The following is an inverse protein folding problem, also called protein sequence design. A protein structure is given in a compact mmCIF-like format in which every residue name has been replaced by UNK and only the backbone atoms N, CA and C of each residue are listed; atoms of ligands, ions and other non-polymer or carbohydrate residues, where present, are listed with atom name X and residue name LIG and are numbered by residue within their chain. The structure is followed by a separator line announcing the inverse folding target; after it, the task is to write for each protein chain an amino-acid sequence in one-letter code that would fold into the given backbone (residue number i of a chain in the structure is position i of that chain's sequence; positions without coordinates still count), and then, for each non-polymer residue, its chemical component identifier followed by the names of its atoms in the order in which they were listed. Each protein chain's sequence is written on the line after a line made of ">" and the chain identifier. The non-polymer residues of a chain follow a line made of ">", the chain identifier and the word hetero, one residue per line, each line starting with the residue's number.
data_IF_515711189100
#
_entry.id   IF_515711189100
#
_cell.length_a   1.000
_cell.length_b   1.000
_cell.length_c   1.000
_cell.angle_alpha   90.00
_cell.angle_beta   90.00
_cell.angle_gamma   90.00
#
_symmetry.space_group_name_H-M   'P 1'
#
loop_
_entity.id
_entity.type
_entity.pdbx_description
1 polymer ?
#
# COMPACT_ATOMS: atom_id res chain seq x y z
N UNK A 1 -4.57 -6.60 19.75
CA UNK A 1 -4.51 -5.10 19.75
C UNK A 1 -3.38 -4.92 18.20
N UNK A 2 -3.48 -4.84 17.20
CA UNK A 2 -2.98 -4.00 16.03
C UNK A 2 -2.89 -2.55 16.64
N UNK A 3 -1.33 -1.96 17.30
CA UNK A 3 -1.38 -0.71 17.13
C UNK A 3 -1.24 0.10 16.44
N UNK A 4 -2.43 0.52 15.63
CA UNK A 4 -2.54 1.15 14.59
C UNK A 4 -1.36 2.76 14.91
N UNK A 5 -0.80 2.39 14.50
CA UNK A 5 0.15 3.53 13.84
C UNK A 5 -0.23 5.09 13.64
N UNK A 6 0.28 6.11 13.96
CA UNK A 6 -0.21 7.36 13.47
C UNK A 6 0.68 7.89 12.73
N UNK A 7 0.21 9.51 12.07
CA UNK A 7 1.16 10.21 11.91
C UNK A 7 1.30 11.17 12.56
N UNK A 8 1.34 11.10 14.43
CA UNK A 8 1.88 12.15 15.34
C UNK A 8 3.43 10.95 16.01
N UNK A 9 3.21 9.83 15.54
CA UNK A 9 4.42 8.93 16.06
C UNK A 9 5.48 8.62 15.15
N UNK A 10 5.23 9.44 14.00
CA UNK A 10 6.61 9.56 12.82
C UNK A 10 7.10 10.94 12.85
N UNK A 11 8.07 10.36 13.95
CA UNK A 11 9.82 11.52 13.70
C UNK A 11 10.24 11.81 13.09
N UNK A 12 10.08 12.96 12.27
CA UNK A 12 10.88 13.70 11.10
C UNK A 12 12.55 13.64 11.86
N UNK A 13 12.95 13.27 13.04
CA UNK A 13 14.42 13.54 13.63
C UNK A 13 15.39 12.23 13.42
N UNK A 14 14.46 11.39 12.88
CA UNK A 14 15.04 9.70 11.77
C UNK A 14 15.10 10.12 10.74
N UNK A 15 14.92 10.97 10.05
CA UNK A 15 15.35 11.21 8.86
C UNK A 15 16.64 12.10 8.83
N UNK A 16 17.72 11.90 7.93
CA UNK A 16 19.15 12.84 7.98
C UNK A 16 18.66 13.84 7.71
N UNK A 17 19.38 15.41 8.16
CA UNK A 17 18.56 16.83 7.85
C UNK A 17 20.22 17.09 6.92
N UNK A 18 20.09 16.61 5.51
CA UNK A 18 21.33 16.13 4.15
C UNK A 18 20.84 16.91 3.47
N UNK A 19 21.31 17.30 2.70
CA UNK A 19 20.62 17.06 0.95
C UNK A 19 21.75 16.14 0.40
N UNK A 20 20.36 15.25 -0.72
CA UNK A 20 20.47 14.49 -1.48
C UNK A 20 21.36 15.37 -2.52
N UNK A 21 22.17 14.21 -2.77
CA UNK A 21 23.19 14.80 -3.92
C UNK A 21 22.75 14.74 -5.63
N UNK A 22 22.17 13.69 -5.33
CA UNK A 22 21.25 13.51 -6.90
C UNK A 22 20.35 14.14 -7.25
N UNK A 23 19.04 14.34 -6.15
CA UNK A 23 18.04 15.26 -6.28
C UNK A 23 18.51 16.76 -5.55
N UNK A 24 19.06 16.84 -5.44
CA UNK A 24 19.28 18.54 -4.96
C UNK A 24 17.85 19.02 -3.28
N UNK A 25 17.83 17.92 -2.87
CA UNK A 25 16.51 18.31 -1.57
C UNK A 25 17.33 17.93 -0.19
N UNK A 26 17.01 18.90 1.03
CA UNK A 26 16.76 18.58 2.09
C UNK A 26 16.20 17.43 2.64
N UNK A 27 16.57 16.46 2.64
CA UNK A 27 15.98 14.52 2.68
C UNK A 27 14.79 14.79 4.04
N UNK A 28 15.27 15.60 5.23
CA UNK A 28 14.32 15.75 6.28
C UNK A 28 12.97 16.50 6.02
N UNK A 29 13.32 17.78 5.19
CA UNK A 29 11.92 18.54 4.65
C UNK A 29 11.29 18.01 3.71
N UNK A 30 12.14 16.97 3.02
CA UNK A 30 11.11 16.21 1.90
C UNK A 30 10.31 15.38 2.02
N UNK A 31 10.76 14.68 3.45
CA UNK A 31 9.95 13.79 4.33
C UNK A 31 8.79 14.12 4.94
N UNK A 32 8.84 15.41 5.62
CA UNK A 32 7.96 16.30 6.38
C UNK A 32 6.75 16.36 5.53
N UNK A 33 7.19 17.07 3.95
CA UNK A 33 6.23 17.53 2.92
C UNK A 33 5.47 15.76 2.53
N UNK A 34 6.22 15.27 2.32
CA UNK A 34 4.98 13.98 1.92
C UNK A 34 4.68 13.13 3.06
N UNK A 35 4.69 13.20 3.96
CA UNK A 35 4.20 12.71 5.48
C UNK A 35 2.70 13.52 5.36
N UNK A 36 3.04 15.05 5.42
CA UNK A 36 2.06 16.15 5.57
C UNK A 36 0.68 15.94 4.00
N UNK A 37 1.65 15.50 3.43
CA UNK A 37 0.56 15.00 1.70
C UNK A 37 0.03 13.67 2.11
N UNK A 38 0.75 12.67 2.32
CA UNK A 38 -0.24 11.80 3.10
C UNK A 38 -1.37 11.42 4.12
N UNK A 39 -1.11 12.02 5.30
CA UNK A 39 -1.97 12.93 6.13
C UNK A 39 -3.24 13.57 5.48
N UNK A 40 -2.66 14.89 4.73
CA UNK A 40 -4.05 15.01 3.35
C UNK A 40 -4.84 14.28 2.86
N UNK A 41 -4.16 13.58 2.35
CA UNK A 41 -5.15 12.42 1.54
C UNK A 41 -5.91 11.47 2.47
N UNK A 42 -5.32 11.53 3.39
CA UNK A 42 -6.18 10.11 4.56
C UNK A 42 -7.35 11.07 5.21
N UNK A 43 -7.32 12.36 5.52
CA UNK A 43 -7.91 12.93 6.47
C UNK A 43 -9.30 13.38 5.24
N UNK A 44 -8.59 13.68 4.01
CA UNK A 44 -9.89 14.01 2.82
C UNK A 44 -9.91 12.49 1.90
N UNK A 45 -9.94 11.52 2.60
CA UNK A 45 -9.98 10.49 1.82
C UNK A 45 -11.78 10.43 1.56
N UNK A 46 -11.89 10.25 -0.01
CA UNK A 46 -13.07 9.59 -0.96
C UNK A 46 -12.90 8.75 -1.34
N UNK A 47 -13.72 7.60 -1.46
CA UNK A 47 -13.58 6.39 -2.05
C UNK A 47 -13.75 6.72 -3.95
N UNK A 48 -14.15 7.46 -4.16
CA UNK A 48 -14.62 8.17 -5.15
C UNK A 48 -13.61 8.71 -6.14
N UNK A 49 -12.84 9.50 -5.20
CA UNK A 49 -12.48 10.67 -5.70
C UNK A 49 -10.83 10.82 -5.55
N UNK A 50 -10.09 9.99 -4.76
CA UNK A 50 -8.64 9.59 -4.40
C UNK A 50 -8.40 8.67 -5.19
N UNK A 51 -7.11 8.96 -5.62
CA UNK A 51 -6.62 8.31 -6.54
C UNK A 51 -5.37 6.85 -5.57
N UNK A 52 -5.09 6.23 -6.43
CA UNK A 52 -3.94 5.06 -6.14
C UNK A 52 -3.01 5.41 -5.07
N UNK A 53 -2.17 5.23 -4.56
CA UNK A 53 -0.95 6.03 -4.27
C UNK A 53 0.36 4.51 -4.21
N UNK A 54 1.62 4.34 -4.64
CA UNK A 54 2.91 3.83 -4.70
C UNK A 54 3.91 4.28 -3.77
N UNK A 55 3.85 3.95 -2.93
CA UNK A 55 5.29 4.10 -1.57
C UNK A 55 5.88 3.33 -1.90
N UNK A 56 7.25 4.17 -2.89
CA UNK A 56 8.97 3.24 -2.86
C UNK A 56 9.73 3.75 -2.56
N UNK A 57 10.53 2.89 -1.88
CA UNK A 57 12.01 3.57 -1.26
C UNK A 57 12.25 1.80 -0.16
N UNK A 58 13.90 2.34 -0.07
CA UNK A 58 14.23 1.19 0.72
C UNK A 58 13.21 0.76 2.28
N UNK A 59 14.14 -0.62 2.77
CA UNK A 59 13.37 -0.90 3.79
C UNK A 59 13.80 0.29 4.75
N UNK A 60 12.90 0.40 6.40
CA UNK A 60 13.36 1.07 7.03
C UNK A 60 12.79 2.43 7.03
N UNK A 61 12.47 2.66 5.49
CA UNK A 61 11.87 4.53 5.42
C UNK A 61 10.73 4.96 6.08
N UNK A 62 9.95 4.20 6.51
CA UNK A 62 8.70 4.45 7.54
C UNK A 62 7.37 3.95 6.47
N UNK A 63 7.57 3.28 5.30
CA UNK A 63 6.45 3.29 4.28
C UNK A 63 5.05 2.41 5.12
N UNK A 64 5.14 1.18 5.54
CA UNK A 64 4.32 0.61 6.56
C UNK A 64 3.96 0.95 7.88
N UNK A 65 4.48 2.25 8.04
CA UNK A 65 4.12 2.61 9.10
C UNK A 65 3.16 3.89 8.45
N UNK A 66 3.43 4.51 7.36
CA UNK A 66 2.54 5.45 6.91
C UNK A 66 1.41 4.90 6.21
N UNK A 67 0.87 3.74 5.31
CA UNK A 67 0.07 2.63 5.12
C UNK A 67 -0.60 2.11 6.12
N UNK A 68 -0.13 2.29 7.31
CA UNK A 68 -0.88 1.72 8.40
C UNK A 68 -1.74 3.43 9.56
N UNK A 69 -1.04 4.46 9.27
CA UNK A 69 -1.91 5.54 9.53
C UNK A 69 -2.57 6.07 8.80
N UNK A 70 -2.22 6.01 7.59
CA UNK A 70 -3.59 5.90 6.24
C UNK A 70 -4.46 5.67 6.40
N UNK A 71 -4.03 3.75 6.98
CA UNK A 71 -5.46 3.19 7.58
C UNK A 71 -6.30 3.30 8.62
N UNK A 72 -5.94 3.78 9.72
CA UNK A 72 -6.48 4.56 10.73
C UNK A 72 -7.61 5.53 10.39
N UNK A 73 -6.60 6.15 9.85
CA UNK A 73 -7.78 7.49 9.37
C UNK A 73 -9.13 7.33 8.66
N UNK A 74 -8.37 6.73 7.85
CA UNK A 74 -9.80 6.33 6.38
C UNK A 74 -11.01 5.50 7.45
N UNK A 75 -10.38 4.32 8.44
CA UNK A 75 -11.30 3.97 9.67
C UNK A 75 -11.96 4.43 10.29
N UNK A 76 -11.25 5.53 11.10
CA UNK A 76 -12.11 6.51 11.25
C UNK A 76 -13.51 7.23 11.06
N UNK A 77 -12.87 7.03 10.15
CA UNK A 77 -14.19 8.28 8.82
C UNK A 77 -15.47 7.21 8.77
N UNK A 78 -15.50 6.20 9.21
CA UNK A 78 -16.34 5.06 8.69
C UNK A 78 -15.76 4.09 7.47
N UNK A 79 -14.88 4.30 6.58
CA UNK A 79 -15.06 3.78 5.68
C UNK A 79 -14.06 2.12 5.48
N UNK A 80 -14.36 1.33 4.81
CA UNK A 80 -14.04 -0.19 4.46
C UNK A 80 -12.78 -0.05 4.22
N UNK A 81 -11.24 -0.26 5.05
CA UNK A 81 -10.28 -0.79 4.77
C UNK A 81 -9.40 -1.87 5.24
N UNK A 82 -8.91 -2.83 4.07
CA UNK A 82 -8.46 -3.83 3.96
C UNK A 82 -7.27 -3.50 4.12
N UNK A 83 -6.00 -3.77 4.85
CA UNK A 83 -4.63 -3.63 4.87
C UNK A 83 -4.23 -5.29 4.81
N UNK A 84 -3.00 -5.49 4.10
CA UNK A 84 -2.48 -6.55 3.77
C UNK A 84 -1.14 -6.70 3.18
N UNK A 85 -0.53 -7.91 3.90
CA UNK A 85 0.86 -8.43 3.26
C UNK A 85 1.03 -8.40 2.40
N UNK A 86 1.02 -8.26 0.87
CA UNK A 86 1.41 -8.88 -0.60
C UNK A 86 1.86 -9.98 -0.08
N UNK A 87 2.44 -10.24 0.23
CA UNK A 87 3.52 -11.72 0.33
C UNK A 87 2.31 -12.54 1.25
N UNK A 88 1.76 -12.55 2.19
CA UNK A 88 0.61 -13.02 2.73
C UNK A 88 -0.42 -13.22 1.94
N UNK A 89 -0.60 -12.58 1.57
CA UNK A 89 -1.92 -12.39 0.56
C UNK A 89 -1.63 -12.97 -0.15
N UNK A 90 -1.00 -12.99 -1.39
CA UNK A 90 -1.02 -13.58 -2.77
C UNK A 90 -0.71 -15.13 -2.52
N UNK A 91 0.32 -15.40 -1.00
CA UNK A 91 0.79 -16.96 -0.94
C UNK A 91 -0.69 -17.46 -0.24
N UNK A 92 -1.56 -17.06 0.17
CA UNK A 92 -2.75 -17.50 0.71
C UNK A 92 -3.67 -18.19 -0.28
N UNK A 93 -3.31 -17.22 -1.45
CA UNK A 93 -4.28 -17.45 -2.74
C UNK A 93 -3.60 -18.60 -3.83
N UNK A 94 -2.45 -18.31 -3.56
CA UNK A 94 -2.31 -19.81 -4.42
C UNK A 94 -1.95 -20.91 -3.50
N UNK A 95 -1.82 -20.90 -2.34
CA UNK A 95 -1.98 -22.23 -1.80
C UNK A 95 -3.15 -22.84 -2.02
N UNK A 96 -4.45 -22.01 -2.30
CA UNK A 96 -5.85 -22.56 -1.91
C UNK A 96 -6.27 -22.33 -3.47
N UNK A 97 -5.26 -22.32 -4.26
CA UNK A 97 -5.47 -21.89 -5.97
C UNK A 97 -6.30 -23.35 -6.46
N UNK A 98 -6.28 -24.67 -6.03
CA UNK A 98 -7.31 -26.08 -6.38
C UNK A 98 -7.66 -26.11 -5.25
N UNK A 99 -8.28 -26.01 -4.35
CA UNK A 99 -9.00 -26.42 -3.18
C UNK A 99 -10.55 -25.64 -3.02
N UNK A 100 -11.65 -26.48 -3.63
CA UNK A 100 -12.77 -26.19 -4.18
C UNK A 100 -13.67 -25.39 -2.63
N UNK A 101 -13.18 -26.04 -1.33
CA UNK A 101 -13.49 -25.18 0.03
C UNK A 101 -12.23 -24.52 0.09
N UNK A 102 -11.69 -23.58 -0.79
CA UNK A 102 -10.48 -22.33 -0.45
C UNK A 102 -11.06 -21.05 -0.13
N UNK A 103 -10.73 -20.34 0.45
CA UNK A 103 -11.01 -18.80 0.33
C UNK A 103 -10.80 -17.48 -0.48
N UNK A 104 -9.90 -18.51 -1.24
CA UNK A 104 -8.89 -17.30 -2.51
C UNK A 104 -9.89 -16.40 -3.46
N UNK A 105 -11.00 -16.80 -3.72
CA UNK A 105 -12.24 -16.05 -4.38
C UNK A 105 -13.15 -14.81 -3.49
N UNK A 106 -13.65 -15.37 -2.38
CA UNK A 106 -13.66 -14.31 -1.25
C UNK A 106 -12.72 -13.66 -0.78
N UNK A 107 -11.54 -13.76 -0.70
CA UNK A 107 -9.92 -12.59 -0.27
C UNK A 107 -10.15 -11.78 -1.43
N UNK A 108 -10.31 -12.52 -2.47
CA UNK A 108 -9.93 -11.50 -3.77
C UNK A 108 -11.45 -10.24 -4.04
N UNK A 109 -12.57 -11.10 -3.72
CA UNK A 109 -13.72 -10.35 -4.02
C UNK A 109 -13.56 -9.32 -2.88
N UNK A 110 -13.22 -9.53 -1.61
CA UNK A 110 -13.17 -8.72 -0.31
C UNK A 110 -12.59 -7.92 -0.95
N UNK A 111 -11.10 -7.80 -1.23
CA UNK A 111 -9.72 -7.12 -1.28
C UNK A 111 -10.38 -5.85 -2.67
N UNK A 112 -11.37 -6.64 -3.96
CA UNK A 112 -11.62 -5.94 -4.96
C UNK A 112 -12.51 -4.73 -4.50
N UNK A 113 -13.48 -5.03 -3.36
CA UNK A 113 -14.58 -4.41 -3.47
C UNK A 113 -14.40 -3.71 -1.86
N UNK A 114 -13.29 -3.53 -1.00
CA UNK A 114 -13.13 -2.45 -0.06
C UNK A 114 -12.82 -1.11 -1.24
N UNK A 115 -13.50 -0.33 0.24
CA UNK A 115 -13.06 1.07 -0.25
C UNK A 115 -11.65 2.14 -0.75
N UNK A 116 -10.79 1.14 0.67
CA UNK A 116 -9.17 1.22 0.16
C UNK A 116 -8.85 -0.36 0.53
N UNK A 117 -7.65 -0.30 -0.19
CA UNK A 117 -6.91 -1.45 -0.03
C UNK A 117 -5.41 -1.35 0.00
N UNK A 118 -4.99 -1.47 0.99
CA UNK A 118 -3.52 -1.20 0.71
C UNK A 118 -2.51 -2.95 0.73
N UNK A 119 -1.91 -2.51 -0.16
CA UNK A 119 -1.23 -4.16 -0.06
C UNK A 119 0.31 -3.48 -0.19
N UNK A 120 1.03 -3.99 1.25
CA UNK A 120 2.04 -3.46 1.94
C UNK A 120 3.06 -4.76 1.40
N UNK A 121 4.44 -4.35 1.08
CA UNK A 121 5.55 -5.13 1.05
C UNK A 121 5.71 -6.29 -0.12
N UNK A 122 5.01 -4.89 -1.17
CA UNK A 122 5.04 -6.12 -2.44
C UNK A 122 6.86 -6.09 -2.63
N UNK A 123 7.17 -7.17 -3.04
CA UNK A 123 8.50 -7.76 -3.61
C UNK A 123 8.46 -8.50 -4.88
N UNK A 124 9.77 -8.83 -5.07
CA UNK A 124 10.21 -9.56 -6.57
C UNK A 124 9.78 -11.14 -6.37
N UNK A 125 9.51 -11.46 -4.62
CA UNK A 125 9.72 -12.71 -4.47
C UNK A 125 8.78 -13.61 -5.22
N UNK A 126 7.39 -12.94 -5.11
CA UNK A 126 6.31 -13.86 -5.74
C UNK A 126 5.71 -13.78 -7.38
N UNK A 127 7.01 -13.09 -8.14
CA UNK A 127 6.66 -13.06 -9.68
C UNK A 127 6.80 -14.40 -10.29
N UNK A 128 5.35 -14.95 -10.25
CA UNK A 128 4.94 -16.26 -10.92
C UNK A 128 3.86 -16.11 -11.85
N UNK A 129 3.44 -16.32 -13.39
CA UNK A 129 2.92 -16.27 -13.75
C UNK A 129 1.23 -15.98 -13.42
N UNK A 130 0.87 -17.38 -11.88
CA UNK A 130 -0.38 -16.99 -12.24
C UNK A 130 -0.04 -15.70 -10.62
N UNK A 131 0.75 -15.74 -10.15
CA UNK A 131 0.52 -14.16 -9.53
C UNK A 131 0.07 -12.73 -10.19
N UNK A 132 0.62 -13.04 -11.36
CA UNK A 132 0.69 -11.65 -12.31
C UNK A 132 -0.78 -11.61 -12.76
N UNK A 133 -1.23 -12.60 -13.11
CA UNK A 133 -2.42 -12.45 -13.70
C UNK A 133 -3.46 -12.58 -12.50
N UNK A 134 -3.56 -13.13 -11.46
CA UNK A 134 -4.20 -12.42 -10.09
C UNK A 134 -4.32 -10.90 -9.60
N UNK A 135 -2.99 -10.57 -9.54
CA UNK A 135 -2.63 -8.69 -8.96
C UNK A 135 -3.37 -8.20 -10.42
N UNK A 136 -3.17 -8.62 -11.35
CA UNK A 136 -3.15 -7.77 -12.69
C UNK A 136 -4.94 -7.69 -12.79
N UNK A 137 -6.01 -8.57 -12.21
CA UNK A 137 -7.04 -8.65 -12.55
C UNK A 137 -7.86 -7.49 -11.02
N UNK A 138 -7.03 -8.08 -9.81
CA UNK A 138 -7.23 -7.06 -8.73
C UNK A 138 -7.60 -6.30 -8.85
N UNK A 139 -5.91 -5.48 -9.65
CA UNK A 139 -5.81 -4.23 -10.19
C UNK A 139 -6.88 -3.12 -10.80
N UNK A 140 -6.82 -4.04 -12.02
CA UNK A 140 -7.88 -3.96 -13.27
C UNK A 140 -9.88 -4.01 -12.26
N UNK A 141 -9.62 -4.60 -11.97
CA UNK A 141 -11.32 -4.45 -11.14
C UNK A 141 -11.73 -3.42 -10.34
N UNK A 142 -10.35 -3.27 -9.42
CA UNK A 142 -10.56 -1.80 -8.45
C UNK A 142 -10.31 -0.56 -9.27
N UNK A 143 -9.57 -0.95 -10.35
CA UNK A 143 -9.45 0.47 -11.16
C UNK A 143 -10.69 0.98 -12.22
N UNK A 144 -11.22 -0.21 -12.24
CA UNK A 144 -12.47 0.35 -13.16
C UNK A 144 -14.28 0.31 -12.05
N UNK A 145 -13.66 0.48 -11.24
CA UNK A 145 -14.59 0.61 -10.04
C UNK A 145 -14.29 1.87 -9.24
N UNK A 146 -13.45 2.64 -9.73
CA UNK A 146 -12.55 3.92 -8.98
C UNK A 146 -12.15 3.60 -7.62
N UNK A 147 -11.90 2.60 -7.18
CA UNK A 147 -11.52 2.46 -5.45
C UNK A 147 -10.04 2.70 -5.86
N UNK A 148 -9.69 3.51 -4.85
CA UNK A 148 -8.42 3.24 -3.92
C UNK A 148 -7.61 2.62 -4.05
N UNK A 149 -6.13 2.21 -4.34
CA UNK A 149 -5.20 1.15 -4.00
C UNK A 149 -3.89 1.82 -3.11
N UNK A 150 -3.21 1.37 -2.35
CA UNK A 150 -1.98 1.63 -2.08
C UNK A 150 -1.33 0.35 -2.09
N UNK A 151 0.01 1.17 -2.40
CA UNK A 151 0.71 -0.33 -2.44
C UNK A 151 2.32 0.25 -2.06
N UNK A 152 2.98 -0.45 -0.97
CA UNK A 152 4.10 -0.28 -0.62
C UNK A 152 5.35 -1.56 -1.67
N UNK A 153 6.23 -0.94 -1.47
CA UNK A 153 7.07 -1.60 -2.23
C UNK A 153 8.81 -1.28 -1.75
N UNK A 154 9.77 -2.23 -1.58
CA UNK A 154 11.40 -1.73 -1.49
C UNK A 154 11.82 -1.74 -2.97
N UNK A 155 11.22 -2.30 -4.29
CA UNK A 155 11.66 -2.15 -5.28
C UNK A 155 11.96 -0.88 -6.06
N UNK A 156 12.88 -0.38 -6.14
CA UNK A 156 13.11 0.99 -6.76
C UNK A 156 12.97 0.69 -8.46
N UNK A 157 13.18 -0.45 -8.80
CA UNK A 157 13.59 -0.53 -10.48
C UNK A 157 11.72 -1.04 -11.23
N UNK A 158 11.10 -0.17 -11.23
CA UNK A 158 10.09 0.12 -11.43
C UNK A 158 9.27 -1.36 -13.28
N UNK A 159 10.83 -1.12 -14.01
CA UNK A 159 10.95 -1.82 -15.35
C UNK A 159 10.68 -3.59 -14.98
N UNK A 160 10.79 -3.96 -13.80
CA UNK A 160 10.85 -5.13 -13.04
C UNK A 160 9.29 -5.69 -12.89
N UNK A 161 8.47 -4.82 -12.12
CA UNK A 161 7.25 -4.95 -12.09
C UNK A 161 6.58 -4.02 -13.73
N UNK A 162 6.32 -4.99 -14.53
CA UNK A 162 5.64 -4.76 -15.73
C UNK A 162 3.88 -4.55 -15.79
N UNK A 163 3.78 -3.27 -14.99
CA UNK A 163 1.98 -3.03 -15.03
C UNK A 163 2.70 -2.37 -16.70
#
# INVERSE_FOLDING_TARGET
>A
SLSISSFDTMELRYYPNTMDAQNGVNVRAYMGRLLDGLKQYAEDFSPTENESLMLIGNAGLGKTHAALAIAGLVLEQGHDVIYVSSPDFFGKIEATRFDPSGDADTLLRTASTADLLILDDLGTEFVTPYFITVFYSLLNNRLGAGLPTIITTNITDLSLIHI
#
